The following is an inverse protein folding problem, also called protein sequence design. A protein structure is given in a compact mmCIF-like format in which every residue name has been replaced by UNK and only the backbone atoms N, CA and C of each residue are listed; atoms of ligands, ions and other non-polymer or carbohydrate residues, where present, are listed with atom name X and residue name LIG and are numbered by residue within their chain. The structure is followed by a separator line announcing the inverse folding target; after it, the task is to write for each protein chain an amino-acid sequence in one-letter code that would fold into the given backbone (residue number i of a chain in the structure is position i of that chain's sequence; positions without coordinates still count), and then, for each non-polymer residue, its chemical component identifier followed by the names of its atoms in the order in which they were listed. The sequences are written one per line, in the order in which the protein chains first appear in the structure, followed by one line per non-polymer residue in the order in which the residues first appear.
data_IF_569358499947
#
_entry.id   IF_569358499947
#
_cell.length_a   1.000
_cell.length_b   1.000
_cell.length_c   1.000
_cell.angle_alpha   90.00
_cell.angle_beta   90.00
_cell.angle_gamma   90.00
#
_symmetry.space_group_name_H-M   'P 1'
#
loop_
_entity.id
_entity.type
_entity.pdbx_description
1 polymer ?
#
# COMPACT_ATOMS: atom_id res chain seq x y z
N UNK A 1 -19.10 34.68 -10.92
CA UNK A 1 -20.30 34.33 -9.85
C UNK A 1 -20.89 35.13 -8.56
N UNK A 2 -20.98 36.51 -8.77
CA UNK A 2 -21.46 37.20 -7.92
C UNK A 2 -22.67 36.77 -7.27
N UNK A 3 -22.25 36.49 -5.87
CA UNK A 3 -23.83 35.88 -4.92
C UNK A 3 -23.42 37.08 -4.08
N UNK A 4 -25.35 37.40 -3.82
CA UNK A 4 -25.26 38.59 -2.74
C UNK A 4 -24.58 38.25 -1.52
N UNK A 5 -24.00 38.78 -0.58
CA UNK A 5 -23.93 38.25 0.70
C UNK A 5 -24.84 37.93 1.54
N UNK A 6 -25.82 38.54 1.41
CA UNK A 6 -27.04 38.22 2.17
C UNK A 6 -27.67 36.83 1.68
N UNK A 7 -27.81 36.20 0.69
CA UNK A 7 -27.93 35.13 -0.10
C UNK A 7 -27.08 33.87 0.37
N UNK A 8 -26.13 34.28 0.19
CA UNK A 8 -25.10 33.29 0.81
C UNK A 8 -25.15 33.46 2.25
N UNK A 9 -25.64 34.52 3.16
CA UNK A 9 -25.28 34.30 4.63
C UNK A 9 -26.45 32.95 5.02
N UNK A 10 -27.99 33.21 4.04
CA UNK A 10 -28.80 32.37 4.05
C UNK A 10 -29.09 31.05 3.90
N UNK A 11 -28.19 31.09 2.73
CA UNK A 11 -27.76 29.63 2.23
C UNK A 11 -26.81 28.68 3.07
N UNK A 12 -25.94 29.65 3.93
CA UNK A 12 -24.30 29.04 4.56
C UNK A 12 -24.42 27.93 5.27
N UNK A 13 -26.39 27.84 5.89
CA UNK A 13 -26.11 26.92 7.04
C UNK A 13 -25.78 27.31 8.29
N UNK A 14 -25.30 28.58 8.62
CA UNK A 14 -25.01 29.70 9.64
C UNK A 14 -25.95 30.29 10.73
N UNK A 15 -27.22 29.89 9.95
CA UNK A 15 -28.43 30.59 11.12
C UNK A 15 -29.22 29.16 11.21
N UNK A 16 -30.07 28.97 12.34
CA UNK A 16 -31.18 28.28 12.12
C UNK A 16 -32.35 28.63 11.40
N UNK A 17 -33.45 28.15 11.54
CA UNK A 17 -34.74 28.48 11.12
C UNK A 17 -35.42 29.92 11.79
N UNK A 18 -35.10 29.88 12.76
CA UNK A 18 -35.82 31.26 13.14
C UNK A 18 -34.51 32.58 13.54
N UNK A 19 -33.54 32.13 12.18
CA UNK A 19 -32.92 33.23 11.95
C UNK A 19 -31.61 33.89 13.25
N UNK A 20 -31.41 32.94 14.19
CA UNK A 20 -30.12 33.20 15.24
C UNK A 20 -29.08 32.72 14.86
N UNK A 21 -28.00 33.48 14.78
CA UNK A 21 -26.78 32.89 14.47
C UNK A 21 -26.23 31.61 15.21
N UNK A 22 -25.86 30.57 14.33
CA UNK A 22 -25.44 29.38 14.85
C UNK A 22 -23.90 29.52 15.85
N UNK A 23 -23.81 29.07 16.98
CA UNK A 23 -22.66 29.40 17.67
C UNK A 23 -21.85 27.91 17.49
N UNK A 24 -20.52 27.97 17.28
CA UNK A 24 -19.60 27.15 17.08
C UNK A 24 -19.55 26.65 17.99
N UNK A 25 -19.73 25.24 18.34
CA UNK A 25 -19.45 24.16 18.97
C UNK A 25 -17.40 23.67 19.43
N UNK A 26 -17.64 24.77 20.71
CA UNK A 26 -15.66 24.47 20.94
C UNK A 26 -15.37 23.64 22.41
N UNK A 27 -14.44 22.81 22.22
CA UNK A 27 -13.58 22.11 23.40
C UNK A 27 -13.97 22.75 24.85
N UNK A 28 -14.15 24.39 24.86
CA UNK A 28 -14.42 24.95 26.02
C UNK A 28 -15.47 24.64 26.36
N UNK A 29 -16.95 24.51 25.43
CA UNK A 29 -18.38 24.20 25.86
C UNK A 29 -18.04 22.95 26.89
N UNK A 30 -18.66 22.40 28.48
CA UNK A 30 -18.49 21.19 28.84
C UNK A 30 -19.39 20.28 28.40
N UNK A 31 -20.32 20.74 27.45
CA UNK A 31 -21.58 19.94 26.93
C UNK A 31 -20.74 19.80 24.95
N UNK A 32 -19.57 19.79 24.88
CA UNK A 32 -18.97 19.59 23.33
C UNK A 32 -19.29 18.24 22.72
N UNK A 33 -19.20 17.36 23.39
CA UNK A 33 -19.50 15.88 22.88
C UNK A 33 -20.82 15.45 23.41
N UNK A 34 -21.48 15.98 24.05
CA UNK A 34 -22.95 15.84 23.84
C UNK A 34 -23.87 16.28 22.89
N UNK A 35 -23.63 18.01 22.94
CA UNK A 35 -24.08 18.29 21.64
C UNK A 35 -23.93 17.99 20.42
N UNK A 36 -22.62 17.23 20.11
CA UNK A 36 -22.19 16.39 18.70
C UNK A 36 -23.19 15.37 18.52
N UNK A 37 -23.22 14.49 20.09
CA UNK A 37 -23.68 13.12 19.94
C UNK A 37 -25.76 13.35 19.76
N UNK A 38 -26.09 14.32 20.10
CA UNK A 38 -27.43 14.78 20.13
C UNK A 38 -27.71 14.86 18.89
N UNK A 39 -26.93 15.79 17.89
CA UNK A 39 -26.83 16.34 16.21
C UNK A 39 -26.77 14.43 15.70
N UNK A 40 -25.63 13.76 15.81
CA UNK A 40 -25.28 12.51 14.66
C UNK A 40 -26.19 11.94 15.50
N UNK A 41 -26.64 11.41 16.26
CA UNK A 41 -27.35 9.59 16.85
C UNK A 41 -29.19 9.77 15.94
N UNK A 42 -29.68 11.02 16.10
CA UNK A 42 -31.21 10.80 15.28
C UNK A 42 -30.68 10.69 13.48
N UNK A 43 -29.59 11.42 13.25
CA UNK A 43 -28.90 11.02 11.42
C UNK A 43 -28.72 9.67 11.06
N UNK A 44 -27.67 8.90 12.13
CA UNK A 44 -27.58 7.49 12.18
C UNK A 44 -28.59 6.56 11.92
N UNK A 45 -29.63 7.32 12.77
CA UNK A 45 -31.06 5.94 13.20
C UNK A 45 -31.55 5.85 12.00
N UNK A 46 -31.75 7.14 11.23
CA UNK A 46 -32.49 7.58 9.68
C UNK A 46 -32.01 6.50 8.93
N UNK A 47 -30.20 6.65 8.70
CA UNK A 47 -29.35 6.29 7.91
C UNK A 47 -29.81 4.35 7.77
N UNK A 48 -29.76 4.31 8.85
CA UNK A 48 -29.66 2.69 9.31
C UNK A 48 -31.41 2.13 8.83
N UNK A 49 -31.90 2.94 8.66
CA UNK A 49 -33.71 2.25 8.27
C UNK A 49 -33.63 2.56 6.56
N UNK A 50 -32.58 3.49 6.20
CA UNK A 50 -32.46 3.54 4.47
C UNK A 50 -31.67 2.53 4.02
N UNK A 51 -30.62 1.89 5.24
CA UNK A 51 -29.78 1.32 4.15
C UNK A 51 -30.11 -0.36 3.66
N UNK A 52 -29.86 -0.40 2.53
CA UNK A 52 -30.01 -1.75 1.77
C UNK A 52 -29.35 -2.77 3.11
N UNK A 53 -29.81 -4.46 2.99
CA UNK A 53 -29.04 -5.33 3.37
C UNK A 53 -27.77 -5.29 3.14
N UNK A 54 -27.04 -5.13 1.96
CA UNK A 54 -25.47 -4.85 1.67
C UNK A 54 -25.46 -4.00 1.69
N UNK A 55 -25.91 -2.50 1.81
CA UNK A 55 -25.76 -1.93 1.74
C UNK A 55 -24.22 -1.09 3.20
N UNK A 56 -23.42 -0.34 3.06
CA UNK A 56 -22.08 0.53 3.20
C UNK A 56 -22.72 1.95 3.94
N UNK A 57 -22.08 2.41 5.27
CA UNK A 57 -22.25 2.90 5.87
C UNK A 57 -20.51 4.19 5.88
N UNK A 58 -19.96 5.16 5.17
CA UNK A 58 -18.71 5.62 5.39
C UNK A 58 -18.49 7.23 6.21
N UNK A 59 -18.31 7.47 7.10
CA UNK A 59 -17.75 8.67 7.96
C UNK A 59 -16.28 9.31 7.50
N UNK A 60 -16.23 10.42 7.74
CA UNK A 60 -15.18 10.68 7.77
C UNK A 60 -15.27 11.41 9.03
N UNK A 61 -14.21 11.93 9.87
CA UNK A 61 -14.03 12.06 11.39
C UNK A 61 -12.77 12.09 11.84
N UNK A 62 -12.90 13.40 12.40
CA UNK A 62 -11.67 13.83 12.94
C UNK A 62 -11.02 12.65 14.25
N UNK A 63 -10.00 12.97 14.77
CA UNK A 63 -9.61 12.06 16.27
C UNK A 63 -10.47 12.77 17.35
N UNK A 64 -10.95 14.26 17.32
CA UNK A 64 -11.97 14.41 18.70
C UNK A 64 -13.31 13.09 18.55
N UNK A 65 -13.78 13.21 18.13
CA UNK A 65 -15.02 12.10 18.06
C UNK A 65 -15.08 10.80 17.37
N UNK A 66 -14.23 10.14 16.98
CA UNK A 66 -14.12 8.93 16.32
C UNK A 66 -14.70 8.06 17.51
N UNK A 67 -13.82 7.37 18.40
CA UNK A 67 -14.45 7.01 19.56
C UNK A 67 -15.83 6.69 19.72
N UNK A 68 -16.41 8.04 20.06
CA UNK A 68 -17.90 7.83 19.84
C UNK A 68 -18.59 7.78 19.16
N UNK A 69 -18.07 7.76 17.82
CA UNK A 69 -19.12 7.51 16.78
C UNK A 69 -18.54 5.75 16.80
N UNK A 70 -17.38 5.21 17.09
CA UNK A 70 -16.98 3.79 16.83
C UNK A 70 -18.53 3.17 18.00
N UNK A 71 -18.26 3.79 18.97
CA UNK A 71 -18.83 3.40 20.11
C UNK A 71 -20.47 3.12 19.70
N UNK A 72 -21.11 4.27 19.42
CA UNK A 72 -22.53 4.78 18.43
C UNK A 72 -23.21 3.43 17.48
N UNK A 73 -21.76 3.52 16.79
CA UNK A 73 -21.82 2.74 15.68
C UNK A 73 -22.37 1.16 16.23
N UNK A 74 -21.23 0.84 16.84
CA UNK A 74 -21.08 -0.69 17.34
C UNK A 74 -22.88 -0.49 18.04
N UNK A 75 -23.18 0.09 18.84
CA UNK A 75 -24.37 0.26 19.56
C UNK A 75 -25.76 0.20 18.86
N UNK A 76 -25.73 1.03 17.38
CA UNK A 76 -27.05 1.31 16.84
C UNK A 76 -26.98 0.31 15.61
N UNK A 77 -25.68 -0.66 14.76
CA UNK A 77 -25.54 -1.42 13.89
C UNK A 77 -25.10 -2.82 14.43
N UNK A 78 -25.89 -3.46 14.97
CA UNK A 78 -25.79 -4.69 15.83
C UNK A 78 -25.45 -5.70 14.82
N UNK A 79 -25.61 -5.67 13.71
CA UNK A 79 -25.77 -6.59 12.13
C UNK A 79 -24.40 -6.57 11.80
N UNK A 80 -23.49 -5.44 12.38
CA UNK A 80 -22.47 -4.95 11.22
C UNK A 80 -21.69 -4.84 11.99
N UNK A 81 -20.64 -5.11 11.11
CA UNK A 81 -18.93 -4.58 11.61
C UNK A 81 -18.72 -2.99 11.57
N UNK A 82 -18.33 -2.36 12.63
CA UNK A 82 -17.76 -1.08 12.57
C UNK A 82 -15.99 -0.79 12.67
N UNK A 83 -15.58 -0.64 11.33
CA UNK A 83 -14.48 -0.67 10.69
C UNK A 83 -13.46 0.79 10.57
N UNK A 84 -12.44 1.26 11.69
CA UNK A 84 -12.04 2.59 11.79
C UNK A 84 -10.35 2.49 10.55
N UNK A 85 -10.17 3.19 10.15
CA UNK A 85 -9.13 3.65 8.63
C UNK A 85 -8.62 4.70 9.20
N UNK A 86 -7.26 4.47 9.54
CA UNK A 86 -7.11 5.70 9.59
C UNK A 86 -6.28 6.71 7.95
N UNK A 87 -6.62 7.72 7.45
CA UNK A 87 -6.07 8.42 6.21
C UNK A 87 -4.98 9.27 6.63
N UNK A 88 -3.73 8.97 5.75
CA UNK A 88 -2.95 10.41 6.45
C UNK A 88 -2.94 11.65 5.57
N UNK A 89 -3.42 12.53 6.22
CA UNK A 89 -4.28 13.79 5.05
C UNK A 89 -2.77 14.69 4.79
N UNK A 90 -2.27 14.71 5.95
CA UNK A 90 -0.95 15.69 5.47
C UNK A 90 0.16 15.31 5.50
N UNK A 91 1.65 16.03 4.88
CA UNK A 91 2.84 15.47 5.39
C UNK A 91 3.41 16.06 6.43
N UNK A 92 2.85 16.79 6.69
CA UNK A 92 3.12 17.56 8.25
C UNK A 92 4.33 18.82 7.93
N UNK A 93 5.23 19.39 8.95
CA UNK A 93 5.93 20.24 9.21
C UNK A 93 6.23 19.80 10.59
N UNK A 94 7.77 19.96 10.92
CA UNK A 94 8.22 19.82 12.01
C UNK A 94 7.57 21.00 13.05
N UNK A 95 6.80 20.87 14.12
CA UNK A 95 6.52 22.03 14.77
C UNK A 95 6.77 22.05 16.05
N UNK A 96 7.85 20.93 16.75
CA UNK A 96 8.15 20.57 17.77
C UNK A 96 7.17 20.06 18.84
N UNK A 97 6.22 19.53 18.34
CA UNK A 97 4.95 19.06 19.43
C UNK A 97 4.26 17.64 18.48
N UNK A 98 3.08 17.35 19.03
CA UNK A 98 2.87 16.14 18.46
C UNK A 98 1.87 17.00 16.85
N UNK A 99 1.85 16.75 16.03
CA UNK A 99 0.99 17.12 14.69
C UNK A 99 -0.13 15.92 14.44
N UNK A 100 -1.31 15.96 14.16
CA UNK A 100 -2.38 15.53 13.80
C UNK A 100 -2.08 15.39 12.31
N UNK A 101 -1.82 14.32 11.46
CA UNK A 101 -1.10 14.31 10.34
C UNK A 101 -2.23 13.37 9.33
N UNK A 102 -3.24 13.05 10.79
CA UNK A 102 -4.39 12.40 9.35
C UNK A 102 -5.82 12.00 10.42
N UNK A 103 -6.73 11.55 9.55
CA UNK A 103 -8.02 11.85 10.17
C UNK A 103 -8.82 10.23 9.64
N UNK A 104 -9.85 9.82 10.34
CA UNK A 104 -10.51 8.44 9.97
C UNK A 104 -11.41 8.30 9.14
N UNK A 105 -11.99 7.76 8.59
CA UNK A 105 -13.34 7.05 8.04
C UNK A 105 -13.22 5.54 9.12
N UNK A 106 -14.80 5.66 9.09
CA UNK A 106 -15.40 4.90 10.28
C UNK A 106 -16.37 4.28 9.16
N UNK A 107 -16.25 2.87 8.76
CA UNK A 107 -16.91 1.85 7.74
C UNK A 107 -18.34 1.20 8.66
N UNK A 108 -19.68 1.18 8.71
CA UNK A 108 -20.18 0.25 9.29
C UNK A 108 -20.58 -0.81 8.00
N UNK A 109 -20.15 -1.72 8.05
CA UNK A 109 -20.00 -2.82 6.84
C UNK A 109 -20.85 -3.59 7.42
N UNK A 110 -22.02 -4.82 6.58
CA UNK A 110 -22.08 -5.91 6.94
C UNK A 110 -20.90 -6.59 7.13
N UNK A 111 -21.39 -7.88 8.67
CA UNK A 111 -20.52 -8.71 8.42
C UNK A 111 -20.10 -9.76 7.48
N UNK A 112 -20.16 -10.08 6.43
CA UNK A 112 -19.56 -10.37 5.36
C UNK A 112 -19.04 -9.82 4.67
N UNK A 113 -19.36 -8.64 4.70
CA UNK A 113 -19.00 -7.36 3.76
C UNK A 113 -17.13 -8.04 3.21
N UNK A 114 -17.55 -8.37 1.36
CA UNK A 114 -16.02 -8.65 0.78
C UNK A 114 -15.91 -7.36 0.09
N UNK A 115 -15.00 -6.74 -0.08
CA UNK A 115 -14.57 -5.67 -0.64
C UNK A 115 -13.88 -6.14 -1.89
N UNK A 116 -14.86 -5.86 -3.27
CA UNK A 116 -14.00 -5.80 -4.35
C UNK A 116 -13.14 -5.31 -4.34
N UNK A 117 -12.07 -5.90 -5.17
CA UNK A 117 -10.93 -5.41 -6.11
C UNK A 117 -11.17 -4.13 -6.80
N UNK A 118 -11.02 -3.01 -6.55
CA UNK A 118 -10.61 -1.62 -7.25
C UNK A 118 -9.63 -2.16 -8.64
N UNK A 119 -10.69 -1.42 -9.69
CA UNK A 119 -9.74 -1.30 -11.11
C UNK A 119 -9.08 -0.44 -10.55
N UNK A 120 -7.55 -0.31 -10.83
CA UNK A 120 -6.90 0.85 -10.81
C UNK A 120 -7.00 1.50 -11.82
N UNK A 121 -7.29 3.10 -11.06
CA UNK A 121 -7.64 4.43 -11.15
C UNK A 121 -6.74 4.59 -12.18
N UNK A 122 -7.29 4.86 -13.79
CA UNK A 122 -6.35 5.34 -14.80
C UNK A 122 -6.14 4.54 -15.72
N UNK A 123 -7.18 3.20 -16.05
CA UNK A 123 -7.32 2.11 -17.05
C UNK A 123 -6.05 1.89 -17.83
N UNK A 124 -5.31 1.60 -16.67
CA UNK A 124 -3.72 0.48 -16.92
C UNK A 124 -4.05 -0.84 -16.08
N UNK A 125 -4.67 -1.76 -16.97
CA UNK A 125 -4.20 -3.00 -15.85
C UNK A 125 -3.36 -3.36 -15.44
N UNK A 126 -3.04 -3.09 -14.08
CA UNK A 126 -2.60 -3.35 -12.84
C UNK A 126 -1.58 -4.80 -13.10
N UNK A 127 -0.99 -5.50 -13.85
CA UNK A 127 -0.54 -7.01 -13.80
C UNK A 127 0.28 -7.10 -12.00
N UNK A 128 -0.41 -8.10 -11.52
CA UNK A 128 -0.30 -8.52 -10.33
C UNK A 128 1.39 -8.69 -9.83
N UNK A 129 2.19 -8.51 -10.76
CA UNK A 129 3.66 -8.77 -10.79
C UNK A 129 3.81 -7.55 -10.09
N UNK A 130 4.70 -7.53 -8.40
CA UNK A 130 5.93 -7.12 -7.91
C UNK A 130 6.99 -6.90 -8.50
N UNK A 131 7.84 -6.00 -8.26
CA UNK A 131 9.37 -5.95 -8.32
C UNK A 131 10.23 -6.99 -7.81
N UNK A 132 10.79 -7.76 -8.16
CA UNK A 132 11.50 -8.86 -7.52
C UNK A 132 12.67 -8.84 -6.83
N UNK A 133 13.19 -7.23 -6.84
CA UNK A 133 14.22 -6.08 -5.82
C UNK A 133 13.53 -6.06 -4.89
N UNK A 134 14.37 -6.28 -3.74
CA UNK A 134 14.26 -5.96 -2.32
C UNK A 134 15.45 -4.97 -1.39
N UNK A 135 15.03 -3.52 -1.53
CA UNK A 135 15.32 -2.52 -1.12
C UNK A 135 15.81 -2.30 0.30
N UNK A 136 14.92 -3.70 1.08
CA UNK A 136 14.55 -2.98 2.49
C UNK A 136 15.68 -3.72 3.08
N UNK A 137 16.05 -4.63 2.44
CA UNK A 137 17.79 -5.90 2.88
C UNK A 137 19.10 -5.09 2.33
N UNK A 138 20.10 -5.56 2.83
CA UNK A 138 21.19 -5.70 2.02
C UNK A 138 21.68 -6.62 1.91
N UNK A 139 23.06 -7.37 0.72
CA UNK A 139 23.91 -8.17 1.21
C UNK A 139 24.76 -8.81 2.60
N UNK A 140 24.78 -7.85 3.01
CA UNK A 140 25.14 -8.47 4.70
C UNK A 140 23.85 -9.17 5.55
N UNK A 141 23.04 -8.54 5.63
CA UNK A 141 21.93 -9.59 6.25
C UNK A 141 20.99 -10.51 5.70
N UNK A 142 21.27 -10.62 4.21
CA UNK A 142 20.93 -11.81 3.27
C UNK A 142 21.67 -11.78 1.99
N UNK A 143 23.14 -12.25 2.55
CA UNK A 143 23.57 -12.97 1.43
C UNK A 143 23.51 -14.37 0.49
N UNK A 144 22.57 -14.51 0.54
CA UNK A 144 21.77 -15.83 -0.15
C UNK A 144 20.77 -14.92 -1.25
N UNK A 145 20.33 -13.98 -1.10
CA UNK A 145 19.58 -13.41 -2.14
C UNK A 145 20.69 -12.50 -2.49
N UNK A 146 21.85 -11.92 -2.36
CA UNK A 146 23.07 -11.03 -3.42
C UNK A 146 23.37 -12.14 -4.60
N UNK A 147 22.67 -12.54 -5.61
CA UNK A 147 23.00 -12.81 -6.67
C UNK A 147 22.47 -13.00 -7.99
N UNK A 148 23.68 -12.96 -9.17
CA UNK A 148 23.05 -12.72 -10.66
C UNK A 148 22.30 -13.61 -11.49
N UNK A 149 20.92 -12.97 -11.54
CA UNK A 149 20.25 -13.66 -12.77
C UNK A 149 20.76 -13.78 -14.20
N UNK A 150 20.71 -14.64 -15.16
CA UNK A 150 20.78 -14.64 -16.51
C UNK A 150 19.58 -14.35 -17.24
N UNK A 151 19.81 -13.56 -18.13
CA UNK A 151 18.92 -13.73 -19.15
C UNK A 151 19.64 -13.32 -20.86
N UNK A 152 19.35 -14.15 -21.73
CA UNK A 152 19.47 -14.45 -23.07
C UNK A 152 19.59 -13.39 -23.60
N UNK A 153 20.82 -12.57 -24.31
CA UNK A 153 20.40 -11.23 -25.16
C UNK A 153 19.53 -11.05 -26.22
N UNK A 154 19.25 -12.10 -26.84
CA UNK A 154 18.31 -12.01 -28.11
C UNK A 154 16.44 -12.40 -28.04
N UNK A 155 16.39 -13.34 -27.09
CA UNK A 155 15.25 -14.24 -26.50
C UNK A 155 14.60 -13.36 -25.03
N UNK A 156 15.46 -12.43 -24.59
CA UNK A 156 14.84 -11.75 -22.77
C UNK A 156 14.83 -13.19 -22.54
N UNK A 157 14.37 -14.17 -22.65
CA UNK A 157 14.25 -15.39 -21.75
C UNK A 157 15.43 -15.54 -20.41
N UNK A 158 14.73 -15.60 -19.16
CA UNK A 158 15.78 -16.19 -18.29
C UNK A 158 16.39 -17.69 -18.58
N UNK A 159 17.82 -17.52 -18.51
CA UNK A 159 18.83 -18.97 -18.76
C UNK A 159 19.28 -19.54 -17.57
N UNK A 160 19.51 -19.01 -16.46
CA UNK A 160 20.13 -19.33 -15.16
C UNK A 160 20.24 -17.98 -14.09
N UNK A 161 20.80 -18.57 -12.99
CA UNK A 161 21.56 -18.12 -12.25
C UNK A 161 22.42 -18.02 -11.64
N UNK A 162 23.20 -17.15 -11.23
CA UNK A 162 24.60 -17.53 -10.48
C UNK A 162 24.89 -17.68 -8.91
N UNK A 163 25.78 -17.91 -8.54
CA UNK A 163 26.52 -18.14 -7.52
C UNK A 163 25.64 -16.90 -6.70
N UNK A 164 24.92 -17.29 -5.32
CA UNK A 164 24.91 -16.03 -4.27
C UNK A 164 26.42 -15.70 -3.63
N UNK A 165 26.21 -14.83 -2.91
CA UNK A 165 27.56 -14.58 -2.18
C UNK A 165 27.20 -15.47 -1.33
N UNK A 166 26.53 -15.90 -0.59
CA UNK A 166 26.88 -16.88 0.74
C UNK A 166 27.29 -17.95 0.30
N UNK A 167 26.94 -18.27 -0.92
CA UNK A 167 28.06 -19.55 -1.95
C UNK A 167 29.56 -19.13 -2.42
N UNK A 168 29.68 -17.87 -2.50
CA UNK A 168 30.91 -17.37 -2.79
C UNK A 168 31.81 -17.39 -1.72
N UNK A 169 31.35 -16.42 -0.41
CA UNK A 169 31.58 -17.06 0.86
C UNK A 169 32.15 -18.11 1.29
N UNK A 170 31.17 -19.54 1.42
CA UNK A 170 31.55 -21.01 1.74
C UNK A 170 32.24 -21.42 1.03
N UNK A 171 32.54 -21.20 -0.42
CA UNK A 171 33.54 -21.58 -1.29
C UNK A 171 34.71 -20.66 -0.98
N UNK A 172 35.14 -20.04 -0.31
CA UNK A 172 36.45 -19.22 -0.44
C UNK A 172 36.76 -18.66 -1.35
N UNK A 173 35.57 -18.20 -2.31
CA UNK A 173 35.99 -17.26 -3.77
C UNK A 173 35.83 -15.77 -3.51
N UNK A 174 35.31 -15.44 -1.96
CA UNK A 174 35.13 -14.20 -1.53
C UNK A 174 34.98 -14.32 -0.30
N UNK A 175 36.32 -13.49 0.59
CA UNK A 175 36.79 -13.44 1.65
C UNK A 175 36.89 -11.94 2.81
N UNK A 176 36.26 -11.24 1.54
CA UNK A 176 36.08 -9.67 1.95
C UNK A 176 35.03 -9.52 2.69
N UNK A 177 34.68 -8.29 3.20
CA UNK A 177 33.41 -8.05 4.21
C UNK A 177 32.09 -7.91 3.47
N UNK A 178 30.97 -8.72 3.45
CA UNK A 178 29.50 -8.82 2.20
C UNK A 178 29.32 -7.46 2.20
N UNK A 179 29.35 -6.34 2.87
CA UNK A 179 29.23 -4.95 2.08
C UNK A 179 30.02 -4.62 1.06
N UNK A 180 31.34 -4.91 0.98
CA UNK A 180 31.89 -4.66 0.05
C UNK A 180 32.22 -5.41 -1.03
N UNK A 181 31.24 -6.61 -1.17
CA UNK A 181 31.66 -6.91 -2.32
C UNK A 181 30.32 -6.37 -3.56
N UNK A 182 31.50 -6.38 -4.45
CA UNK A 182 30.82 -5.41 -5.76
C UNK A 182 30.49 -6.81 -6.84
N UNK A 183 29.21 -6.30 -7.07
CA UNK A 183 28.25 -6.90 -8.30
C UNK A 183 29.06 -6.89 -9.54
N UNK A 184 28.87 -7.92 -9.83
CA UNK A 184 30.44 -8.52 -11.40
C UNK A 184 29.34 -9.09 -12.36
N UNK A 185 28.94 -7.97 -13.32
CA UNK A 185 28.51 -8.01 -14.57
C UNK A 185 29.01 -8.87 -15.28
N UNK A 186 30.31 -9.16 -15.50
CA UNK A 186 31.15 -10.10 -16.60
C UNK A 186 30.74 -11.21 -16.30
N UNK A 187 30.47 -11.98 -14.69
CA UNK A 187 30.10 -13.32 -14.78
C UNK A 187 28.96 -13.84 -15.55
N UNK A 188 28.57 -13.31 -16.49
CA UNK A 188 27.13 -13.85 -17.32
C UNK A 188 27.87 -15.05 -18.34
N UNK A 189 27.45 -16.24 -18.55
CA UNK A 189 27.69 -17.04 -19.66
C UNK A 189 27.65 -16.39 -20.96
N UNK A 190 28.18 -16.53 -22.04
CA UNK A 190 28.04 -16.01 -23.21
C UNK A 190 26.76 -16.28 -24.20
N UNK A 191 26.69 -14.79 -24.43
CA UNK A 191 25.49 -14.84 -25.06
C UNK A 191 24.19 -14.21 -24.02
N UNK A 192 24.46 -14.07 -22.85
CA UNK A 192 23.71 -13.56 -21.42
C UNK A 192 24.10 -12.62 -20.90
N UNK A 193 23.31 -11.74 -20.48
CA UNK A 193 23.29 -11.15 -19.38
C UNK A 193 23.31 -11.33 -18.26
N UNK A 194 24.12 -10.25 -17.12
CA UNK A 194 24.03 -10.93 -15.23
C UNK A 194 23.07 -9.01 -15.03
N UNK A 195 21.54 -9.96 -14.47
CA UNK A 195 21.01 -8.99 -13.53
C UNK A 195 21.23 -8.88 -12.35
N UNK A 196 21.60 -8.06 -11.53
CA UNK A 196 21.80 -7.98 -10.23
C UNK A 196 20.88 -7.27 -9.20
N UNK A 197 20.32 -8.02 -8.41
CA UNK A 197 19.23 -6.70 -7.46
C UNK A 197 19.88 -4.95 -6.91
N UNK A 198 19.33 -3.95 -7.95
CA UNK A 198 19.68 -2.92 -8.00
C UNK A 198 18.80 -1.91 -8.03
N UNK A 199 18.61 -0.88 -7.03
CA UNK A 199 17.59 -0.16 -7.22
C UNK A 199 17.77 0.47 -8.22
N UNK A 200 16.16 1.17 -8.61
CA UNK A 200 16.28 2.03 -10.00
C UNK A 200 17.91 3.48 -9.84
N UNK A 201 18.09 3.84 -8.36
CA UNK A 201 18.53 4.84 -8.30
C UNK A 201 19.93 4.39 -8.51
N UNK A 202 20.45 2.81 -8.33
CA UNK A 202 21.41 2.19 -8.48
C UNK A 202 22.45 1.70 -6.74
N UNK A 203 21.32 1.51 -5.85
CA UNK A 203 21.65 1.24 -4.81
C UNK A 203 21.53 -0.69 -4.43
N UNK A 204 23.09 -0.71 -4.47
CA UNK A 204 22.95 -2.92 -4.01
C UNK A 204 21.78 -2.92 -2.96
N UNK A 205 21.05 -4.00 -3.37
CA UNK A 205 19.83 -4.93 -2.51
C UNK A 205 20.13 -5.99 -2.60
N UNK A 206 18.77 -6.73 -2.51
CA UNK A 206 18.83 -8.17 -2.69
C UNK A 206 17.78 -9.00 -3.46
N UNK A 207 17.81 -10.07 -3.75
CA UNK A 207 15.86 -10.14 -4.57
C UNK A 207 15.46 -10.97 -3.11
N UNK A 208 14.20 -10.96 -3.51
CA UNK A 208 12.77 -11.35 -2.71
C UNK A 208 13.03 -13.00 -2.65
N UNK A 209 13.91 -13.52 -3.45
CA UNK A 209 13.94 -15.01 -3.39
C UNK A 209 15.62 -15.27 -3.70
N UNK A 210 15.45 -16.26 -3.05
CA UNK A 210 16.57 -17.32 -3.28
C UNK A 210 17.41 -17.94 -4.59
N UNK A 211 17.86 -18.32 -5.03
CA UNK A 211 18.50 -19.09 -6.06
C UNK A 211 17.54 -20.16 -6.50
N UNK A 212 17.74 -20.60 -6.08
CA UNK A 212 16.86 -22.29 -5.80
C UNK A 212 14.93 -22.26 -6.50
N UNK A 213 14.86 -21.15 -5.34
CA UNK A 213 13.48 -20.86 -6.05
C UNK A 213 12.90 -20.18 -7.10
N UNK A 214 13.80 -19.23 -7.77
CA UNK A 214 13.65 -18.72 -9.07
C UNK A 214 13.79 -19.48 -9.93
N UNK A 215 14.11 -20.74 -10.15
CA UNK A 215 14.22 -21.38 -11.62
C UNK A 215 13.14 -22.27 -11.78
N UNK A 216 12.59 -22.57 -10.60
CA UNK A 216 11.43 -23.31 -10.21
C UNK A 216 9.46 -22.49 -10.44
N UNK A 217 10.12 -20.76 -10.06
CA UNK A 217 8.94 -19.70 -9.89
C UNK A 217 8.64 -19.54 -11.47
N UNK A 218 10.34 -19.49 -12.45
CA UNK A 218 10.44 -19.28 -14.07
C UNK A 218 9.28 -20.21 -14.52
N UNK A 219 9.74 -21.67 -14.02
CA UNK A 219 9.02 -22.45 -14.89
C UNK A 219 7.61 -22.56 -14.98
N UNK A 220 7.14 -22.28 -13.55
CA UNK A 220 5.76 -22.27 -13.36
C UNK A 220 4.94 -20.79 -14.22
N UNK A 221 5.51 -20.01 -14.58
CA UNK A 221 5.05 -18.67 -15.16
C UNK A 221 4.92 -17.88 -14.20
N UNK A 222 5.67 -17.86 -13.05
CA UNK A 222 5.91 -17.13 -11.85
C UNK A 222 6.52 -15.97 -11.62
N UNK A 223 7.11 -15.58 -12.84
CA UNK A 223 8.19 -14.14 -12.97
C UNK A 223 8.29 -13.87 -14.55
N UNK A 224 8.00 -12.55 -14.36
CA UNK A 224 8.34 -11.61 -15.49
C UNK A 224 9.38 -11.28 -16.01
N UNK A 225 9.91 -11.19 -17.21
CA UNK A 225 10.97 -10.39 -17.50
C UNK A 225 10.55 -9.18 -18.17
N UNK A 226 11.24 -7.92 -18.65
CA UNK A 226 10.85 -6.98 -19.40
C UNK A 226 12.49 -6.07 -19.51
N UNK A 227 12.14 -5.80 -20.50
CA UNK A 227 13.45 -5.35 -21.09
C UNK A 227 13.18 -3.88 -20.89
N UNK A 228 14.35 -3.22 -19.86
CA UNK A 228 14.03 -1.88 -19.93
C UNK A 228 14.71 -0.81 -21.20
N UNK A 229 13.72 0.22 -21.48
CA UNK A 229 13.74 1.40 -22.37
C UNK A 229 14.90 2.47 -22.14
N UNK A 230 14.86 2.58 -21.11
CA UNK A 230 16.11 3.52 -20.37
C UNK A 230 16.41 2.78 -18.79
N UNK A 231 17.40 2.11 -19.46
CA UNK A 231 18.57 2.04 -17.94
C UNK A 231 18.92 2.76 -16.98
N UNK A 232 18.04 3.31 -15.86
CA UNK A 232 19.30 4.31 -14.41
C UNK A 232 20.26 3.71 -13.73
N UNK A 233 20.16 2.56 -14.32
CA UNK A 233 21.36 1.72 -13.42
C UNK A 233 22.09 0.57 -14.63
N UNK A 234 22.57 -0.43 -14.34
CA UNK A 234 23.72 -1.26 -15.29
C UNK A 234 22.49 -2.32 -15.68
N UNK A 235 21.39 -2.15 -15.37
CA UNK A 235 20.36 -3.50 -15.33
C UNK A 235 19.79 -3.04 -16.21
N UNK A 236 19.82 -3.77 -17.71
CA UNK A 236 19.09 -3.99 -19.17
C UNK A 236 17.54 -4.70 -18.88
N UNK A 237 17.42 -5.42 -18.06
CA UNK A 237 16.16 -6.11 -17.60
C UNK A 237 15.61 -5.82 -16.18
N UNK A 238 14.06 -5.55 -16.13
CA UNK A 238 13.44 -5.52 -14.80
C UNK A 238 13.04 -7.37 -14.65
N UNK A 239 12.76 -7.38 -13.53
CA UNK A 239 12.28 -8.85 -13.13
C UNK A 239 11.35 -8.65 -12.16
N UNK A 240 10.26 -9.10 -12.52
CA UNK A 240 8.68 -8.92 -11.26
C UNK A 240 8.48 -10.73 -11.32
N UNK A 241 7.93 -11.12 -9.82
CA UNK A 241 7.12 -12.05 -9.27
C UNK A 241 5.78 -11.61 -9.34
N UNK A 242 5.02 -12.74 -9.07
CA UNK A 242 3.55 -12.93 -8.96
C UNK A 242 4.29 -12.76 -6.71
N UNK A 243 2.92 -11.92 -5.90
CA UNK A 243 3.20 -11.81 -4.83
C UNK A 243 2.76 -13.68 -4.40
N UNK A 244 3.35 -13.84 -3.19
CA UNK A 244 3.11 -14.88 -2.39
C UNK A 244 1.54 -15.44 -2.35
N UNK A 245 0.55 -14.31 -1.92
CA UNK A 245 -0.41 -14.39 -1.81
C UNK A 245 -1.54 -15.29 -2.91
N UNK A 246 -1.08 -14.66 -4.03
CA UNK A 246 -1.33 -14.98 -5.95
C UNK A 246 -1.30 -16.21 -5.95
N UNK A 247 0.18 -16.72 -5.33
CA UNK A 247 0.71 -18.03 -5.90
C UNK A 247 0.28 -18.66 -5.22
N UNK A 248 -0.19 -18.62 -3.83
CA UNK A 248 -0.88 -19.74 -2.98
C UNK A 248 -2.32 -19.86 -3.65
N UNK A 249 -2.99 -18.76 -4.18
CA UNK A 249 -4.36 -19.18 -4.62
C UNK A 249 -4.33 -19.78 -6.30
N UNK A 250 -3.32 -19.97 -6.90
CA UNK A 250 -2.89 -20.52 -7.88
C UNK A 250 -2.48 -21.81 -7.65
N UNK A 251 -2.22 -21.82 -6.58
CA UNK A 251 -1.82 -23.46 -6.54
C UNK A 251 -2.66 -24.11 -5.64
N UNK A 252 -3.62 -23.95 -4.76
CA UNK A 252 -4.94 -24.16 -4.38
C UNK A 252 -6.08 -24.33 -5.68
N UNK A 253 -5.71 -23.76 -7.03
CA UNK A 253 -6.65 -24.07 -7.87
C UNK A 253 -8.23 -22.69 -7.60
N UNK A 254 -8.05 -21.95 -7.33
CA UNK A 254 -8.99 -20.88 -6.65
C UNK A 254 -8.93 -19.05 -7.45
N UNK A 255 -8.28 -19.82 -8.82
CA UNK A 255 -8.09 -18.92 -9.83
C UNK A 255 -7.48 -19.41 -11.12
#
# INVERSE_FOLDING_TARGET
FEQNARDYMENSGQYDEERNRMVQNTESNGRFHTDWLNKIYPRLRIAKDLLASDGVIVISISYREVHHLVAMGESLFGGHQVVTVTVQTSGGKPSGGFNYLHEYLVWIVPKDFIANPVEAWGGKDRTPFEGLTLSTFDKEQRPNQAYPIFIDEKTGLLTGVGASLQVLIGSGKYTGDKLNYVYDYSCAPVGSVAIWPVTAKGKDCVWRQIPERILSDWKKGYIKVTRNSISKNQNQYSIQILPSGVIEIIEKGEL
#
